data_IF_964563292777
#
_entry.id   IF_964563292777
#
_cell.length_a   1.000
_cell.length_b   1.000
_cell.length_c   1.000
_cell.angle_alpha   90.00
_cell.angle_beta   90.00
_cell.angle_gamma   90.00
#
_symmetry.space_group_name_H-M   'P 1'
#
loop_
_entity.id
_entity.type
_entity.pdbx_description
1 polymer ?
#
# COMPACT_ATOMS: atom_id res chain seq x y z
N UNK A 1 -15.00 -12.05 42.48
CA UNK A 1 -15.41 -13.30 42.47
C UNK A 1 -17.07 -12.96 41.77
N UNK A 2 -17.40 -13.06 40.36
CA UNK A 2 -16.89 -14.14 39.17
C UNK A 2 -17.98 -13.02 37.74
N UNK A 3 -17.10 -12.04 37.09
CA UNK A 3 -17.03 -12.11 36.10
C UNK A 3 -17.19 -12.56 34.75
N UNK A 4 -17.80 -13.75 34.69
CA UNK A 4 -17.61 -14.65 33.16
C UNK A 4 -18.62 -15.10 32.84
N UNK A 5 -19.43 -14.19 32.31
CA UNK A 5 -20.95 -14.95 31.42
C UNK A 5 -21.55 -14.12 30.18
N UNK A 6 -20.12 -13.56 29.27
CA UNK A 6 -20.62 -12.85 27.93
C UNK A 6 -19.72 -13.37 26.48
N UNK A 7 -18.30 -14.05 27.12
CA UNK A 7 -18.22 -13.74 25.85
C UNK A 7 -17.84 -15.40 24.88
N UNK A 8 -19.27 -15.71 24.91
CA UNK A 8 -19.56 -16.87 24.14
C UNK A 8 -20.41 -16.38 23.37
N UNK A 9 -20.92 -15.48 22.73
CA UNK A 9 -21.98 -15.45 21.42
C UNK A 9 -21.33 -14.33 20.50
N UNK A 10 -19.97 -14.22 20.34
CA UNK A 10 -19.28 -13.31 19.42
C UNK A 10 -18.89 -14.13 18.24
N UNK A 11 -18.57 -15.26 18.76
CA UNK A 11 -17.51 -16.13 17.76
C UNK A 11 -18.11 -17.52 17.07
N UNK A 12 -19.70 -17.05 16.57
CA UNK A 12 -20.33 -17.97 15.85
C UNK A 12 -20.70 -17.07 14.76
N UNK A 13 -20.36 -15.71 14.62
CA UNK A 13 -21.09 -15.26 13.04
C UNK A 13 -19.43 -15.20 12.12
N UNK A 14 -18.38 -15.66 12.37
CA UNK A 14 -17.05 -16.07 11.85
C UNK A 14 -17.42 -16.85 10.27
N UNK A 15 -18.03 -17.65 10.50
CA UNK A 15 -18.29 -19.33 9.50
C UNK A 15 -19.21 -18.83 8.38
N UNK A 16 -19.71 -17.58 7.67
CA UNK A 16 -20.19 -17.61 6.89
C UNK A 16 -20.62 -16.19 5.60
N UNK A 17 -19.21 -15.93 5.61
CA UNK A 17 -19.14 -15.56 4.06
C UNK A 17 -19.16 -16.52 2.82
N UNK A 18 -19.92 -16.95 2.77
CA UNK A 18 -20.35 -18.09 1.80
C UNK A 18 -19.96 -16.92 0.10
N UNK A 19 -18.58 -16.91 -0.32
CA UNK A 19 -18.53 -16.50 -1.81
C UNK A 19 -19.98 -16.71 -2.39
N UNK A 20 -20.66 -15.19 -2.99
CA UNK A 20 -21.53 -15.47 -4.07
C UNK A 20 -20.77 -15.59 -5.54
N UNK A 21 -20.42 -16.83 -5.97
CA UNK A 21 -20.06 -17.21 -7.50
C UNK A 21 -21.13 -16.65 -8.41
N UNK A 22 -21.39 -15.61 -9.04
CA UNK A 22 -21.93 -15.59 -9.97
C UNK A 22 -21.62 -16.10 -11.32
N UNK A 23 -22.69 -17.20 -11.91
CA UNK A 23 -22.50 -17.82 -12.36
C UNK A 23 -23.43 -16.88 -14.05
N UNK A 24 -22.68 -16.78 -14.62
CA UNK A 24 -23.19 -15.94 -15.96
C UNK A 24 -22.54 -15.66 -17.14
N UNK A 25 -21.03 -15.46 -16.48
CA UNK A 25 -20.10 -14.93 -17.59
C UNK A 25 -18.93 -15.86 -17.78
N UNK A 26 -19.14 -16.51 -18.50
CA UNK A 26 -17.94 -17.41 -19.06
C UNK A 26 -16.33 -17.20 -18.65
N UNK A 27 -15.76 -17.33 -17.95
CA UNK A 27 -14.54 -17.13 -17.51
C UNK A 27 -14.18 -16.24 -15.79
N UNK A 28 -15.48 -15.99 -15.31
CA UNK A 28 -15.70 -15.40 -14.04
C UNK A 28 -15.62 -16.20 -13.00
N UNK A 29 -16.46 -17.31 -12.92
CA UNK A 29 -16.86 -18.33 -12.65
C UNK A 29 -16.02 -18.37 -11.36
N UNK A 30 -16.38 -18.17 -9.49
CA UNK A 30 -15.34 -18.29 -8.77
C UNK A 30 -14.44 -17.15 -8.43
N UNK A 31 -14.43 -16.27 -9.06
CA UNK A 31 -13.69 -15.11 -8.89
C UNK A 31 -14.19 -13.85 -8.14
N UNK A 32 -13.66 -13.27 -7.32
CA UNK A 32 -14.16 -12.00 -6.18
C UNK A 32 -13.98 -10.89 -6.81
N UNK A 33 -15.75 -9.76 -7.31
CA UNK A 33 -15.19 -8.82 -8.16
C UNK A 33 -15.83 -7.72 -6.74
N UNK A 34 -15.48 -6.75 -6.20
CA UNK A 34 -15.58 -5.94 -5.25
C UNK A 34 -15.91 -5.29 -5.38
N UNK A 35 -16.85 -3.88 -5.36
CA UNK A 35 -17.10 -2.57 -5.46
C UNK A 35 -16.23 -1.87 -4.51
N UNK A 36 -15.58 -0.89 -4.93
CA UNK A 36 -14.80 0.16 -4.57
C UNK A 36 -15.66 0.68 -3.22
N UNK A 37 -16.99 0.63 -3.21
CA UNK A 37 -18.07 0.89 -2.18
C UNK A 37 -18.24 -0.28 -1.08
N UNK A 38 -17.29 -1.39 -1.35
CA UNK A 38 -17.87 -2.16 -0.64
C UNK A 38 -19.16 -3.56 -0.58
N UNK A 39 -19.90 -3.58 -1.43
CA UNK A 39 -20.47 -4.05 -1.63
C UNK A 39 -20.48 -5.54 -2.78
N UNK A 40 -21.07 -6.07 -2.90
CA UNK A 40 -21.03 -7.35 -4.04
C UNK A 40 -22.64 -7.26 -4.86
N UNK A 41 -23.69 -6.86 -4.76
CA UNK A 41 -25.04 -6.88 -4.82
C UNK A 41 -24.62 -6.40 -6.63
N UNK A 42 -23.87 -5.16 -7.00
CA UNK A 42 -23.70 -5.13 -8.42
C UNK A 42 -22.40 -5.79 -8.62
N UNK A 43 -22.04 -7.08 -8.39
CA UNK A 43 -20.77 -7.45 -9.25
C UNK A 43 -21.13 -7.61 -10.45
N UNK A 44 -22.13 -8.19 -10.97
CA UNK A 44 -21.82 -7.98 -12.47
C UNK A 44 -22.14 -6.74 -13.51
N UNK A 45 -22.23 -6.16 -12.83
CA UNK A 45 -22.29 -4.62 -13.32
C UNK A 45 -20.69 -4.08 -13.49
N UNK A 46 -20.50 -4.35 -12.49
CA UNK A 46 -18.74 -3.82 -11.62
C UNK A 46 -18.12 -4.36 -12.57
N UNK A 47 -18.55 -5.77 -13.20
CA UNK A 47 -17.23 -6.38 -13.49
C UNK A 47 -16.97 -6.53 -15.12
N UNK A 48 -18.14 -5.46 -15.50
CA UNK A 48 -17.66 -4.69 -16.82
C UNK A 48 -17.30 -3.39 -17.14
N UNK A 49 -17.01 -2.69 -15.73
CA UNK A 49 -16.86 -0.97 -15.67
C UNK A 49 -15.45 -1.35 -15.72
N UNK A 50 -14.23 -2.77 -15.87
CA UNK A 50 -12.73 -2.43 -15.71
C UNK A 50 -12.08 -1.57 -17.01
N UNK A 51 -10.82 -1.45 -17.12
CA UNK A 51 -10.22 -0.67 -17.92
C UNK A 51 -10.19 -1.80 -19.21
N UNK A 52 -9.74 -3.33 -19.18
CA UNK A 52 -9.71 -4.06 -20.57
C UNK A 52 -10.25 -4.01 -21.18
N UNK A 53 -10.01 -4.37 -22.54
CA UNK A 53 -11.02 -4.63 -24.01
C UNK A 53 -11.36 -6.18 -23.60
N UNK A 54 -12.55 -6.49 -23.94
CA UNK A 54 -13.03 -8.05 -23.61
C UNK A 54 -11.52 -8.93 -24.21
N UNK A 55 -11.56 -8.96 -25.07
CA UNK A 55 -10.72 -9.99 -25.82
C UNK A 55 -9.20 -9.95 -25.07
N UNK A 56 -8.82 -8.54 -24.75
CA UNK A 56 -7.91 -8.67 -24.24
C UNK A 56 -7.86 -9.03 -22.21
N UNK A 57 -8.54 -8.42 -22.13
CA UNK A 57 -9.50 -9.34 -20.68
C UNK A 57 -8.69 -10.78 -20.39
N UNK A 58 -10.00 -11.47 -21.61
CA UNK A 58 -9.79 -12.83 -21.61
C UNK A 58 -8.98 -13.51 -21.84
N UNK A 59 -8.07 -13.01 -22.65
CA UNK A 59 -6.60 -13.50 -22.66
C UNK A 59 -5.93 -13.68 -21.64
N UNK A 60 -5.81 -12.31 -20.91
CA UNK A 60 -5.05 -12.06 -19.60
C UNK A 60 -5.41 -13.16 -19.03
N UNK A 61 -6.63 -12.75 -17.99
CA UNK A 61 -7.10 -14.06 -17.68
C UNK A 61 -6.26 -15.71 -17.95
N UNK A 62 -6.63 -16.34 -18.99
CA UNK A 62 -6.26 -17.27 -18.99
C UNK A 62 -4.59 -17.54 -18.89
N UNK A 63 -4.05 -16.39 -19.37
CA UNK A 63 -2.90 -16.67 -18.71
C UNK A 63 -2.36 -16.49 -17.45
N UNK A 64 -3.02 -15.92 -16.55
CA UNK A 64 -2.59 -15.65 -14.99
C UNK A 64 -3.12 -16.42 -14.19
N UNK A 65 -4.73 -17.47 -14.52
CA UNK A 65 -5.04 -18.18 -13.40
C UNK A 65 -3.96 -19.24 -12.96
N UNK A 66 -3.03 -19.67 -14.04
CA UNK A 66 -1.94 -20.63 -13.49
C UNK A 66 -1.11 -20.44 -11.96
N UNK A 67 -1.01 -18.69 -12.26
CA UNK A 67 -0.25 -18.54 -11.22
C UNK A 67 -0.83 -17.91 -9.78
N UNK A 68 -2.34 -18.24 -9.72
CA UNK A 68 -2.82 -17.73 -8.37
C UNK A 68 -1.93 -19.06 -7.01
N UNK A 69 -2.22 -17.84 -5.88
CA UNK A 69 -0.92 -18.17 -5.26
C UNK A 69 0.16 -18.08 -5.30
N UNK A 70 0.60 -17.38 -6.44
CA UNK A 70 2.20 -17.08 -6.88
C UNK A 70 2.80 -16.02 -6.34
N UNK A 71 4.12 -15.53 -6.33
CA UNK A 71 4.48 -14.06 -6.21
C UNK A 71 4.60 -13.65 -7.67
N UNK A 72 4.06 -12.56 -8.22
CA UNK A 72 3.91 -12.40 -9.50
C UNK A 72 5.22 -11.37 -10.22
N UNK A 73 5.96 -10.53 -9.66
CA UNK A 73 6.61 -9.72 -9.41
C UNK A 73 7.93 -9.69 -10.79
N UNK A 74 8.34 -11.24 -10.07
CA UNK A 74 8.77 -11.57 -11.07
C UNK A 74 8.72 -12.70 -12.51
N UNK A 75 7.67 -13.02 -12.53
CA UNK A 75 7.67 -14.44 -13.16
C UNK A 75 6.33 -13.86 -14.78
N UNK A 76 6.29 -12.60 -15.03
CA UNK A 76 4.79 -12.59 -15.84
C UNK A 76 5.38 -11.13 -16.95
N UNK A 77 5.62 -10.83 -18.00
CA UNK A 77 5.59 -10.05 -18.84
C UNK A 77 4.02 -9.44 -18.69
N UNK A 78 3.73 -7.78 -18.69
CA UNK A 78 2.89 -7.31 -18.05
C UNK A 78 2.67 -6.21 -19.79
N UNK A 79 1.44 -6.30 -19.95
CA UNK A 79 1.04 -5.46 -21.03
C UNK A 79 1.32 -4.05 -20.84
N UNK A 80 1.74 -3.07 -21.69
CA UNK A 80 2.26 -1.83 -21.62
C UNK A 80 0.83 -0.59 -20.55
N UNK A 81 -0.31 -1.00 -21.50
CA UNK A 81 -1.34 -0.29 -21.07
C UNK A 81 -2.02 -0.43 -19.70
N UNK A 82 -0.89 -1.56 -18.81
CA UNK A 82 -0.96 -1.43 -17.12
C UNK A 82 -0.38 -0.86 -16.46
N UNK A 83 0.58 0.10 -16.84
CA UNK A 83 1.72 1.07 -16.77
C UNK A 83 1.21 1.89 -16.84
N UNK A 84 2.02 3.01 -15.14
CA UNK A 84 1.63 4.51 -15.72
C UNK A 84 3.58 4.69 -16.52
N UNK A 85 3.38 5.88 -16.83
CA UNK A 85 4.66 6.54 -17.65
C UNK A 85 5.70 6.29 -16.36
N UNK A 86 6.13 6.14 -15.00
CA UNK A 86 6.84 6.40 -14.19
C UNK A 86 7.50 4.99 -13.78
N UNK A 87 8.95 4.81 -13.85
CA UNK A 87 9.56 3.76 -12.98
C UNK A 87 9.30 3.81 -11.17
N UNK A 88 9.52 2.78 -10.95
CA UNK A 88 9.37 2.77 -8.90
C UNK A 88 10.20 3.65 -8.59
N UNK A 89 11.63 3.73 -9.69
CA UNK A 89 12.62 5.27 -8.27
C UNK A 89 12.26 6.44 -8.43
N UNK A 90 11.83 6.86 -9.55
CA UNK A 90 10.58 8.32 -9.92
C UNK A 90 9.70 7.92 -8.68
N UNK A 91 8.95 6.97 -8.75
CA UNK A 91 7.33 6.77 -7.85
C UNK A 91 7.74 6.93 -6.61
N UNK A 92 9.35 6.50 -5.80
CA UNK A 92 9.89 6.65 -4.82
C UNK A 92 10.17 7.99 -3.86
N UNK A 93 10.08 9.07 -5.54
CA UNK A 93 10.71 10.42 -5.22
C UNK A 93 9.43 11.61 -4.71
N UNK A 94 7.88 10.51 -5.24
CA UNK A 94 7.34 11.05 -4.70
C UNK A 94 6.44 11.02 -3.31
N UNK A 95 6.86 10.46 -2.50
CA UNK A 95 7.05 10.26 -1.48
C UNK A 95 7.21 11.44 -0.57
N UNK A 96 8.60 11.92 -0.99
CA UNK A 96 8.80 13.68 -0.69
C UNK A 96 7.74 14.72 -0.74
N UNK A 97 6.60 14.26 -1.72
CA UNK A 97 5.22 15.36 -1.86
C UNK A 97 4.66 16.27 -0.51
N UNK A 98 5.00 15.57 0.75
CA UNK A 98 4.70 16.23 2.12
C UNK A 98 5.95 16.50 3.24
N UNK A 99 6.79 16.30 2.41
CA UNK A 99 8.32 16.64 3.32
C UNK A 99 8.46 17.93 4.48
N UNK A 100 7.55 18.67 4.18
CA UNK A 100 7.80 19.74 4.99
C UNK A 100 6.81 18.97 6.56
N UNK A 101 6.46 18.24 6.49
CA UNK A 101 5.77 17.71 8.01
C UNK A 101 7.06 16.88 8.61
N UNK A 102 8.38 16.98 8.17
CA UNK A 102 9.25 16.30 8.55
C UNK A 102 10.45 17.97 8.85
N UNK A 103 10.05 18.48 8.23
CA UNK A 103 10.82 20.34 9.50
C UNK A 103 9.91 20.33 10.26
N UNK A 104 8.60 20.46 9.98
CA UNK A 104 7.65 20.59 11.74
C UNK A 104 8.06 19.83 12.39
N UNK A 105 7.94 18.23 12.24
CA UNK A 105 8.67 17.57 13.40
C UNK A 105 10.14 17.55 13.64
N UNK A 106 11.12 18.42 12.97
CA UNK A 106 12.23 18.46 13.71
C UNK A 106 12.42 19.59 14.32
N UNK A 107 11.69 20.91 13.91
CA UNK A 107 11.45 21.94 14.62
C UNK A 107 10.63 21.82 16.29
N UNK A 108 9.83 20.99 16.54
CA UNK A 108 9.02 20.03 17.24
C UNK A 108 9.56 19.82 18.48
N UNK A 109 9.62 20.80 19.43
CA UNK A 109 10.17 20.27 21.21
C UNK A 109 9.28 19.35 21.55
N UNK A 110 7.89 19.37 21.59
CA UNK A 110 7.36 17.95 22.02
C UNK A 110 7.67 17.04 21.45
N UNK A 111 7.94 15.95 21.93
CA UNK A 111 8.36 14.61 21.60
C UNK A 111 7.04 13.77 21.02
N UNK A 112 6.30 14.27 21.15
CA UNK A 112 5.03 13.46 21.19
C UNK A 112 4.25 13.66 19.86
N UNK A 113 4.24 15.30 19.76
CA UNK A 113 3.55 16.05 18.69
C UNK A 113 4.47 16.19 17.18
N UNK A 114 6.06 15.98 17.45
CA UNK A 114 6.38 15.18 16.61
C UNK A 114 6.44 13.84 15.79
N UNK A 115 5.97 12.77 16.75
CA UNK A 115 5.50 11.93 16.21
C UNK A 115 4.73 11.41 15.48
N UNK A 116 3.53 12.60 15.74
CA UNK A 116 1.81 12.80 15.09
C UNK A 116 2.80 13.75 13.59
N UNK A 117 3.62 14.37 13.69
CA UNK A 117 4.00 14.89 12.22
C UNK A 117 4.49 13.74 11.32
N UNK A 118 5.74 13.11 12.02
CA UNK A 118 6.14 12.01 11.21
C UNK A 118 5.28 10.73 11.33
N UNK A 119 4.52 10.48 11.99
CA UNK A 119 3.20 9.88 11.35
C UNK A 119 2.43 9.71 10.31
N UNK A 120 1.77 11.31 10.09
CA UNK A 120 1.12 12.00 9.71
C UNK A 120 2.14 12.16 7.90
N UNK A 121 3.04 12.58 7.58
CA UNK A 121 4.05 12.34 6.71
C UNK A 121 4.14 10.61 5.77
N UNK A 122 3.97 9.88 6.84
CA UNK A 122 3.84 8.46 6.47
C UNK A 122 2.30 8.04 6.13
N UNK A 123 1.35 8.81 6.66
CA UNK A 123 0.04 8.29 6.31
C UNK A 123 -0.18 9.55 4.93
N UNK A 124 0.43 10.53 4.72
CA UNK A 124 0.16 11.39 3.34
C UNK A 124 0.35 10.49 2.13
N UNK A 125 1.89 9.53 2.47
CA UNK A 125 2.23 8.73 1.24
C UNK A 125 1.01 7.71 0.24
N UNK A 126 0.12 7.04 1.45
CA UNK A 126 -0.91 6.59 0.40
C UNK A 126 -1.81 7.19 -0.35
N UNK A 127 -1.85 8.69 -0.46
CA UNK A 127 -2.60 9.46 -1.44
C UNK A 127 -2.15 8.58 -2.57
N UNK A 128 -1.15 8.25 -2.97
CA UNK A 128 -0.68 8.16 -3.98
C UNK A 128 -1.25 6.46 -4.81
N UNK A 129 -1.83 5.66 -3.30
CA UNK A 129 -2.79 4.41 -3.44
C UNK A 129 -4.14 5.26 -4.82
N UNK A 130 -4.28 6.26 -5.15
CA UNK A 130 -5.30 6.70 -6.21
C UNK A 130 -4.91 6.04 -7.23
N UNK A 131 -3.60 6.28 -7.64
CA UNK A 131 -3.49 5.82 -8.94
C UNK A 131 -2.67 4.22 -8.98
N UNK A 132 -3.69 3.50 -9.67
CA UNK A 132 -3.93 2.10 -9.79
C UNK A 132 -3.00 1.22 -11.05
N UNK A 133 -2.21 2.04 -11.53
CA UNK A 133 -1.77 1.65 -12.83
C UNK A 133 0.00 0.98 -12.17
N UNK A 134 0.57 0.17 -12.44
CA UNK A 134 1.83 -0.08 -12.05
C UNK A 134 3.09 0.61 -13.00
N UNK A 135 4.15 1.11 -11.23
CA UNK A 135 5.13 1.59 -12.15
C UNK A 135 6.11 0.85 -13.13
N UNK A 136 7.09 1.14 -13.95
CA UNK A 136 7.79 0.28 -14.73
C UNK A 136 9.03 -0.24 -13.50
N UNK A 137 8.62 -1.51 -13.41
CA UNK A 137 10.19 -2.21 -12.75
C UNK A 137 11.50 -1.55 -13.44
N UNK A 138 12.61 -1.02 -12.54
CA UNK A 138 13.56 -0.66 -13.02
C UNK A 138 14.58 -1.10 -13.25
N UNK A 139 15.74 -0.93 -13.84
CA UNK A 139 16.48 -2.06 -14.68
C UNK A 139 17.69 -1.83 -13.46
N UNK A 140 18.46 -2.80 -13.19
CA UNK A 140 19.84 -3.00 -12.80
C UNK A 140 20.33 -1.92 -12.43
N UNK A 141 21.14 -1.18 -11.33
CA UNK A 141 21.60 0.19 -12.02
C UNK A 141 20.67 1.62 -12.77
N UNK A 142 19.43 1.16 -12.87
CA UNK A 142 18.60 2.64 -12.76
C UNK A 142 18.93 3.21 -11.80
N UNK A 143 18.83 4.90 -12.11
CA UNK A 143 19.14 5.89 -10.93
C UNK A 143 18.24 7.26 -11.86
N UNK A 144 17.55 7.50 -10.35
CA UNK A 144 16.90 8.89 -9.86
C UNK A 144 17.43 9.55 -9.64
N UNK A 145 17.40 10.85 -9.97
CA UNK A 145 17.57 12.43 -9.09
C UNK A 145 16.78 13.41 -8.86
N UNK A 146 16.38 13.97 -7.98
CA UNK A 146 15.20 15.44 -7.74
C UNK A 146 16.02 16.18 -6.82
N UNK A 147 16.96 17.36 -7.57
CA UNK A 147 17.60 18.08 -6.82
C UNK A 147 16.57 19.80 -6.16
N UNK A 148 16.87 19.75 -5.10
CA UNK A 148 16.53 21.55 -4.42
C UNK A 148 14.46 21.52 -4.51
N UNK A 149 14.39 20.58 -4.94
CA UNK A 149 12.63 20.55 -4.25
C UNK A 149 12.25 20.92 -3.33
N UNK A 150 11.85 22.18 -3.10
CA UNK A 150 11.63 22.45 -1.63
C UNK A 150 12.28 22.29 -0.75
N UNK A 151 13.67 22.56 -0.92
CA UNK A 151 14.93 22.59 0.13
C UNK A 151 15.63 21.18 -0.27
N UNK A 152 14.94 20.09 -0.57
CA UNK A 152 15.17 18.46 -0.54
C UNK A 152 15.88 18.11 -1.53
N UNK A 153 16.64 17.02 -1.61
CA UNK A 153 17.67 16.53 -2.80
C UNK A 153 17.36 15.16 -2.18
N UNK A 154 16.99 14.27 -2.97
CA UNK A 154 16.55 13.04 -3.14
C UNK A 154 17.49 12.27 -4.38
N UNK A 155 18.21 10.68 -4.05
CA UNK A 155 18.33 10.36 -5.18
C UNK A 155 17.95 8.81 -4.86
N UNK A 156 17.64 7.96 -6.20
CA UNK A 156 17.52 6.77 -5.72
C UNK A 156 18.27 5.80 -6.69
N UNK A 157 18.46 4.61 -6.68
CA UNK A 157 19.27 3.26 -7.44
C UNK A 157 18.64 1.70 -7.15
N UNK A 158 18.16 1.09 -8.12
CA UNK A 158 18.13 0.17 -8.35
C UNK A 158 19.18 -1.01 -8.24
N UNK A 159 19.04 -1.44 -6.54
CA UNK A 159 20.53 -1.85 -6.55
C UNK A 159 20.55 -3.39 -6.72
N UNK A 160 19.40 -4.04 -6.73
CA UNK A 160 19.13 -5.39 -6.73
C UNK A 160 17.91 -6.06 -7.84
N UNK A 161 17.93 -6.78 -8.42
CA UNK A 161 17.33 -7.42 -9.61
C UNK A 161 16.50 -8.69 -9.31
N UNK A 162 17.10 -9.55 -8.41
CA UNK A 162 17.05 -10.83 -7.88
C UNK A 162 17.01 -11.02 -6.54
N UNK A 163 16.53 -10.80 -5.54
CA UNK A 163 15.20 -10.03 -5.52
C UNK A 163 15.22 -8.65 -6.15
N UNK A 164 14.36 -7.94 -6.95
CA UNK A 164 14.15 -6.99 -7.23
C UNK A 164 13.99 -5.47 -5.77
N UNK A 165 15.27 -4.64 -5.58
CA UNK A 165 15.27 -3.92 -4.99
C UNK A 165 15.73 -2.30 -5.33
N UNK A 166 15.17 -1.61 -4.75
CA UNK A 166 15.69 0.01 -4.69
C UNK A 166 15.79 0.77 -3.88
N UNK A 167 17.06 1.42 -3.69
CA UNK A 167 17.11 2.14 -2.37
C UNK A 167 16.81 3.73 -3.15
N UNK A 168 16.37 4.67 -1.44
CA UNK A 168 16.36 5.89 -2.02
C UNK A 168 17.66 6.29 -1.09
N UNK A 169 17.44 7.94 -0.59
CA UNK A 169 17.67 8.79 0.47
C UNK A 169 17.21 10.61 -0.02
N UNK A 170 16.69 11.03 1.04
CA UNK A 170 16.26 11.99 0.83
C UNK A 170 17.04 13.25 1.90
N UNK A 171 17.54 13.96 1.75
CA UNK A 171 17.98 15.34 2.47
C UNK A 171 18.06 16.13 2.44
N UNK A 172 17.38 17.13 3.27
CA UNK A 172 17.96 18.90 3.60
C UNK A 172 18.23 19.13 5.03
N UNK A 173 18.07 20.10 5.15
CA UNK A 173 18.73 21.06 6.73
C UNK A 173 18.09 20.57 8.01
N UNK A 174 16.76 19.86 7.88
CA UNK A 174 16.51 19.12 9.07
C UNK A 174 16.01 17.68 9.24
N UNK A 175 15.98 16.93 7.94
CA UNK A 175 15.74 15.50 8.18
C UNK A 175 17.13 14.71 7.34
N UNK A 176 16.89 13.44 7.39
CA UNK A 176 17.47 12.32 6.34
C UNK A 176 16.11 11.61 6.12
N UNK A 177 15.70 11.24 5.17
CA UNK A 177 14.93 10.09 4.44
C UNK A 177 15.25 8.42 4.07
N UNK A 178 15.80 7.39 4.22
CA UNK A 178 16.38 6.50 3.87
C UNK A 178 15.12 5.63 3.51
N UNK A 179 15.11 5.08 2.55
CA UNK A 179 13.85 3.97 2.25
C UNK A 179 14.71 3.05 1.22
N UNK A 180 14.45 1.96 1.27
CA UNK A 180 14.71 0.28 0.71
C UNK A 180 13.22 0.13 0.45
N UNK A 181 12.92 -0.04 -0.97
CA UNK A 181 11.75 -0.77 -1.72
C UNK A 181 12.46 -2.21 -1.94
N UNK A 182 11.22 -3.14 -1.20
CA UNK A 182 11.49 -4.12 -1.38
C UNK A 182 9.80 -5.10 -0.90
N UNK A 183 9.10 -5.51 -2.64
CA UNK A 183 7.71 -6.08 -2.66
C UNK A 183 7.77 -7.48 -2.75
N UNK A 184 7.14 -8.10 -1.72
CA UNK A 184 6.88 -9.29 -2.22
C UNK A 184 5.18 -9.38 -2.67
N UNK A 185 4.70 -10.30 -3.45
CA UNK A 185 3.17 -10.31 -3.85
C UNK A 185 2.84 -11.88 -3.60
N UNK A 186 1.44 -11.78 -3.56
CA UNK A 186 0.08 -12.91 -3.54
C UNK A 186 -1.00 -12.90 -4.50
N UNK A 187 -1.07 -13.23 -6.15
CA UNK A 187 -1.68 -12.88 -6.42
C UNK A 187 -2.93 -14.01 -5.98
N UNK A 188 -4.01 -13.47 -6.00
CA UNK A 188 -5.17 -14.05 -5.71
C UNK A 188 -6.47 -14.33 -6.78
N UNK A 189 -6.41 -14.22 -7.93
CA UNK A 189 -6.89 -14.08 -8.91
C UNK A 189 -7.71 -13.23 -9.41
N UNK A 190 -8.38 -12.27 -8.97
CA UNK A 190 -8.67 -11.09 -9.60
C UNK A 190 -7.98 -9.73 -8.90
N UNK A 191 -7.48 -10.58 -7.43
CA UNK A 191 -6.44 -9.37 -6.17
C UNK A 191 -4.94 -9.61 -6.56
N UNK A 192 -4.54 -9.31 -5.77
CA UNK A 192 -2.92 -8.90 -5.62
C UNK A 192 -3.11 -8.11 -4.16
N UNK A 193 -2.17 -9.30 -3.29
CA UNK A 193 -1.78 -8.65 -1.99
C UNK A 193 -0.15 -8.26 -2.50
N UNK A 194 0.35 -7.17 -1.69
CA UNK A 194 1.61 -6.36 -1.61
C UNK A 194 1.75 -6.42 -0.10
N UNK A 195 3.00 -6.78 0.18
CA UNK A 195 3.62 -7.18 1.14
C UNK A 195 5.05 -5.84 0.79
N UNK A 196 5.15 -5.19 0.91
CA UNK A 196 6.30 -3.85 1.59
C UNK A 196 6.97 -4.69 2.56
N UNK A 197 7.95 -5.03 2.00
CA UNK A 197 9.22 -5.91 3.19
C UNK A 197 10.43 -5.15 3.31
N UNK A 198 10.28 -3.70 2.73
CA UNK A 198 11.75 -2.82 2.71
C UNK A 198 11.64 -2.03 4.24
N UNK A 199 12.66 -1.53 4.52
CA UNK A 199 12.76 -0.74 5.51
C UNK A 199 12.93 1.21 5.37
N UNK A 200 12.09 1.36 6.11
CA UNK A 200 11.70 3.09 5.88
C UNK A 200 12.30 3.98 7.25
N UNK A 201 13.31 4.45 6.80
CA UNK A 201 13.80 5.49 8.46
C UNK A 201 13.97 7.07 8.14
N UNK A 202 13.23 7.72 8.98
CA UNK A 202 13.69 9.14 8.71
C UNK A 202 14.24 9.35 10.11
N UNK A 203 15.44 10.38 10.27
CA UNK A 203 16.73 10.61 11.29
C UNK A 203 16.15 12.09 10.76
N UNK A 204 15.80 12.77 12.20
CA UNK A 204 15.43 14.48 12.69
C UNK A 204 16.86 15.09 13.07
N UNK A 205 17.25 15.79 12.42
CA UNK A 205 18.65 16.21 12.05
C UNK A 205 19.02 17.12 13.96
N UNK A 206 17.82 17.86 14.03
CA UNK A 206 18.42 18.66 15.62
C UNK A 206 19.07 17.86 16.60
N UNK A 207 17.59 17.05 16.70
CA UNK A 207 18.33 15.92 18.05
C UNK A 207 18.51 14.77 17.24
N UNK A 208 18.97 14.51 16.25
CA UNK A 208 19.49 13.15 16.34
C UNK A 208 18.44 12.02 15.92
N UNK A 209 17.27 12.15 16.55
CA UNK A 209 16.03 11.29 16.37
C UNK A 209 15.86 10.42 15.47
N UNK A 210 16.01 9.01 15.68
CA UNK A 210 15.74 8.37 14.38
C UNK A 210 14.05 7.36 14.77
N UNK A 211 13.36 7.50 13.40
CA UNK A 211 12.34 7.09 13.67
C UNK A 211 12.15 5.97 12.40
N UNK A 212 11.36 4.47 12.93
CA UNK A 212 11.37 3.27 11.76
C UNK A 212 10.03 3.00 11.70
N UNK A 213 9.33 3.02 10.41
CA UNK A 213 8.38 2.50 10.02
C UNK A 213 8.38 0.91 9.40
N UNK A 214 7.35 0.69 10.13
CA UNK A 214 6.70 -0.57 9.52
C UNK A 214 5.58 -0.46 9.24
N UNK A 215 5.51 -0.33 7.23
CA UNK A 215 4.17 -0.29 6.72
C UNK A 215 2.82 -1.41 6.78
N UNK A 216 1.67 -0.88 6.42
CA UNK A 216 0.86 -1.88 6.50
C UNK A 216 1.04 -2.50 4.92
N UNK A 217 0.52 -4.33 4.81
CA UNK A 217 0.70 -4.58 3.77
C UNK A 217 -0.79 -3.81 2.38
N UNK A 218 -0.61 -3.96 1.24
CA UNK A 218 -2.22 -3.68 0.28
C UNK A 218 -2.76 -4.45 -0.37
N UNK A 219 -3.62 -4.18 -0.40
CA UNK A 219 -4.52 -5.29 -1.74
C UNK A 219 -4.87 -4.38 -2.84
N UNK A 220 -4.89 -4.67 -4.15
CA UNK A 220 -5.15 -4.50 -5.48
C UNK A 220 -6.17 -5.25 -5.85
N UNK A 221 -7.60 -4.67 -5.81
CA UNK A 221 -8.89 -5.23 -6.34
C UNK A 221 -9.16 -5.01 -7.56
N UNK A 222 -9.58 -5.84 -8.10
CA UNK A 222 -10.26 -5.83 -9.42
C UNK A 222 -9.44 -5.54 -10.77
N UNK A 223 -8.24 -6.76 -10.52
CA UNK A 223 -7.25 -6.28 -11.07
C UNK A 223 -7.50 -6.85 -13.09
N UNK A 224 -8.29 -7.72 -12.96
CA UNK A 224 -8.67 -8.20 -14.50
C UNK A 224 -10.31 -7.63 -14.52
N UNK A 225 -11.24 -7.81 -13.85
CA UNK A 225 -12.37 -8.01 -13.97
C UNK A 225 -12.86 -6.57 -12.85
N UNK A 226 -13.60 -5.66 -13.25
CA UNK A 226 -13.81 -4.60 -12.52
C UNK A 226 -13.12 -3.23 -12.49
N UNK A 227 -13.48 -2.10 -12.23
CA UNK A 227 -12.88 -1.21 -11.69
C UNK A 227 -11.67 -1.44 -10.74
N UNK A 228 -10.30 -1.25 -11.36
CA UNK A 228 -9.57 -1.60 -10.34
C UNK A 228 -9.08 -0.52 -9.58
N UNK A 229 -8.85 -0.80 -7.76
CA UNK A 229 -8.77 -0.01 -6.98
C UNK A 229 -7.74 -0.97 -6.19
N UNK A 230 -7.32 0.89 -4.81
CA UNK A 230 -6.28 0.12 -3.56
C UNK A 230 -6.89 0.09 -2.77
N UNK A 231 -6.81 -0.92 -1.72
CA UNK A 231 -7.13 -0.97 -0.08
C UNK A 231 -6.01 -1.02 0.54
N UNK A 232 -5.73 -0.55 1.96
CA UNK A 232 -4.72 -0.96 2.50
C UNK A 232 -4.92 -1.29 4.43
N UNK A 233 -5.55 -2.24 3.77
CA UNK A 233 -6.05 -2.89 5.76
C UNK A 233 -4.56 -2.71 6.19
N UNK A 234 -4.45 -2.69 7.81
CA UNK A 234 -4.09 -3.51 8.93
C UNK A 234 -3.25 -2.06 9.61
N UNK A 235 -2.23 -3.14 10.45
CA UNK A 235 -1.16 -1.67 11.39
C UNK A 235 -0.41 -1.38 10.02
N UNK A 236 0.07 0.07 10.78
CA UNK A 236 1.30 0.96 10.97
C UNK A 236 1.81 1.16 11.91
N UNK A 237 3.29 0.60 11.59
CA UNK A 237 3.98 1.04 13.27
C UNK A 237 4.99 1.86 12.77
N UNK A 238 5.06 3.22 14.17
CA UNK A 238 6.23 4.21 13.62
C UNK A 238 6.51 3.81 14.83
N UNK A 239 7.97 3.43 14.99
CA UNK A 239 8.55 3.54 16.63
C UNK A 239 10.26 4.49 16.87
N UNK A 240 9.92 5.71 17.69
CA UNK A 240 11.31 6.09 18.05
C UNK A 240 12.27 5.00 18.47
N UNK A 241 13.14 5.29 17.66
CA UNK A 241 14.29 4.08 18.02
C UNK A 241 15.19 4.37 19.13
N UNK A 242 15.08 5.70 19.65
CA UNK A 242 15.35 6.62 20.94
C UNK A 242 15.11 6.31 22.27
N UNK A 243 13.69 6.41 22.11
CA UNK A 243 13.21 6.28 23.02
C UNK A 243 12.30 4.93 23.31
N UNK A 244 11.95 4.48 22.20
CA UNK A 244 10.93 2.79 22.17
C UNK A 244 9.53 3.37 22.19
N UNK A 245 9.26 4.87 22.27
CA UNK A 245 7.94 4.83 21.87
C UNK A 245 7.27 4.69 20.39
N UNK A 246 6.00 4.26 20.55
CA UNK A 246 5.82 3.64 19.43
C UNK A 246 3.91 4.65 19.08
N UNK A 247 3.70 4.79 17.61
CA UNK A 247 2.49 5.56 17.24
C UNK A 247 1.90 4.34 16.41
N UNK A 248 0.64 3.72 16.72
CA UNK A 248 0.19 2.64 15.83
C UNK A 248 -1.20 2.72 14.88
N UNK A 249 -0.62 3.01 14.26
CA UNK A 249 -2.29 3.25 13.56
C UNK A 249 -2.97 2.17 12.62
N UNK A 250 -4.09 2.03 12.78
CA UNK A 250 -4.86 1.30 11.72
C UNK A 250 -5.54 1.56 11.12
N UNK A 251 -5.24 1.01 9.82
CA UNK A 251 -6.27 1.06 8.55
C UNK A 251 -7.41 0.30 8.72
N UNK A 252 -8.91 0.18 8.07
CA UNK A 252 -10.13 -0.06 8.34
C UNK A 252 -10.23 -1.13 7.06
N UNK A 253 -10.21 -1.94 6.69
CA UNK A 253 -10.73 -2.79 5.14
C UNK A 253 -11.78 -2.10 4.69
N UNK A 254 -12.08 -1.96 3.55
CA UNK A 254 -13.02 -1.01 2.61
C UNK A 254 -14.21 -2.52 2.68
N UNK A 255 -15.06 -1.39 3.06
CA UNK A 255 -16.64 -2.51 3.20
C UNK A 255 -16.82 -2.95 4.47
N UNK A 256 -15.86 -2.81 5.23
CA UNK A 256 -16.43 -2.97 6.76
C UNK A 256 -17.48 -1.69 7.13
N UNK A 257 -18.28 -1.94 7.72
CA UNK A 257 -19.53 -0.75 7.94
C UNK A 257 -20.44 -0.23 6.84
N UNK A 258 -20.05 -0.28 5.36
CA UNK A 258 -20.79 0.41 4.17
C UNK A 258 -19.94 1.81 4.04
N UNK A 259 -19.07 1.74 4.61
CA UNK A 259 -18.00 3.29 4.19
C UNK A 259 -17.34 3.52 2.77
N UNK A 260 -17.95 4.48 2.00
CA UNK A 260 -17.02 4.68 0.74
C UNK A 260 -15.79 5.20 0.68
N UNK A 261 -14.73 5.07 -0.46
CA UNK A 261 -13.76 5.27 -0.79
C UNK A 261 -13.04 6.30 -0.29
N UNK A 262 -13.84 7.77 -0.21
CA UNK A 262 -13.70 8.66 0.43
C UNK A 262 -13.39 9.00 2.00
N UNK A 263 -13.40 7.64 2.81
CA UNK A 263 -13.15 8.11 3.91
C UNK A 263 -12.58 6.56 4.47
N UNK A 264 -11.73 6.86 4.46
CA UNK A 264 -10.19 5.48 4.79
C UNK A 264 -10.73 6.06 6.51
N UNK A 265 -11.13 5.33 7.09
CA UNK A 265 -11.51 5.40 8.65
C UNK A 265 -10.11 5.29 9.35
N UNK A 266 -9.29 5.99 9.68
CA UNK A 266 -7.95 5.45 10.89
C UNK A 266 -8.39 5.99 12.07
N UNK A 267 -7.99 4.97 12.47
CA UNK A 267 -7.88 4.59 14.11
C UNK A 267 -6.66 4.86 14.19
N UNK A 268 -6.37 5.61 15.28
CA UNK A 268 -5.02 6.13 16.20
C UNK A 268 -4.76 6.35 17.11
N UNK A 269 -4.09 4.76 17.95
CA UNK A 269 -3.93 4.62 19.05
C UNK A 269 -2.56 4.92 19.05
N UNK A 270 -2.13 5.94 19.73
CA UNK A 270 -1.18 6.22 20.23
C UNK A 270 -0.69 5.28 21.96
N UNK A 271 0.58 4.55 21.35
CA UNK A 271 1.28 3.67 22.75
C UNK A 271 2.43 4.23 22.79
N UNK A 272 2.00 4.88 24.57
CA UNK A 272 3.46 5.52 25.25
C UNK A 272 3.70 4.36 25.94
#
# INVERSE_FOLDING_TARGET
MAFFSSIASSLSNFGSAMHQSVNGLMGYEGLEVINPEGGTEDAEEEAQRGRWKQEDRDSYWKMMQKYIGSDVTSLVSLPVYIFEPMSMIQKMAELMEYSQLLDLADECEDPYLRMVYVSSFFISMYYACQRTLKPFNPILGETYEMVNHGGITFIAEQVSHHPPISAGHAENDHFVYDITSKVKTKFLGNSLEIYPLGRSRVTLKRDGVVLDLVPCPSKVNNLIFGRTWIDVPGEMTLTNLSTGDKVLLYFQPCGWFGYVLSHHSLLVNIHI
#
